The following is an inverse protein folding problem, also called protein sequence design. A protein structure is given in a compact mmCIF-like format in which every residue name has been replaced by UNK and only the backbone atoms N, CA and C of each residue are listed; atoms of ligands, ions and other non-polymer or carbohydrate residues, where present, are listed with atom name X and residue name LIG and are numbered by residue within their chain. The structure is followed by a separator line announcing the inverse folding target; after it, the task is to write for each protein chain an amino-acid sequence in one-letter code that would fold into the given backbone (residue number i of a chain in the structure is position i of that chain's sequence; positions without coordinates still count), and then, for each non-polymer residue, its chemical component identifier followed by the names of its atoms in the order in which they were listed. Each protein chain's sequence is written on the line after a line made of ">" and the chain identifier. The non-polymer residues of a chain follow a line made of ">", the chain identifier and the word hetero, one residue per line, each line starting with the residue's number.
data_IF_947035110241
#
_entry.id   IF_947035110241
#
_cell.length_a   1.000
_cell.length_b   1.000
_cell.length_c   1.000
_cell.angle_alpha   90.00
_cell.angle_beta   90.00
_cell.angle_gamma   90.00
#
_symmetry.space_group_name_H-M   'P 1'
#
loop_
_entity.id
_entity.type
_entity.pdbx_description
1 polymer ?
#
# COMPACT_ATOMS: atom_id res chain seq x y z
N UNK A 1 3.95 -19.64 -23.11
CA UNK A 1 3.35 -19.19 -21.59
C UNK A 1 3.93 -20.07 -20.15
N UNK A 2 4.04 -19.04 -19.38
CA UNK A 2 4.21 -19.07 -17.82
C UNK A 2 2.81 -19.67 -17.41
N UNK A 3 2.64 -20.81 -16.63
CA UNK A 3 1.70 -21.20 -15.48
C UNK A 3 1.68 -19.90 -14.51
N UNK A 4 0.41 -19.66 -14.10
CA UNK A 4 0.47 -18.41 -13.22
C UNK A 4 -0.61 -18.84 -12.20
N UNK A 5 0.04 -18.97 -10.58
CA UNK A 5 -1.05 -19.17 -9.32
C UNK A 5 -0.95 -18.19 -8.42
N UNK A 6 -2.43 -17.49 -8.60
CA UNK A 6 -2.30 -16.21 -7.23
C UNK A 6 -2.71 -16.53 -6.10
N UNK A 7 -2.56 -15.95 -5.19
CA UNK A 7 -2.85 -16.51 -3.61
C UNK A 7 -3.83 -15.63 -3.58
N UNK A 8 -4.89 -14.95 -3.28
CA UNK A 8 -5.33 -13.85 -3.44
C UNK A 8 -6.09 -13.66 -1.89
N UNK A 9 -5.90 -12.62 -1.28
CA UNK A 9 -6.41 -12.65 -0.04
C UNK A 9 -8.30 -12.76 0.23
N UNK A 10 -8.20 -13.45 1.14
CA UNK A 10 -10.29 -13.71 0.88
C UNK A 10 -10.81 -12.95 0.80
N UNK A 11 -10.49 -11.69 1.68
CA UNK A 11 -12.00 -10.94 1.41
C UNK A 11 -11.76 -10.13 0.44
N UNK A 12 -10.68 -9.62 -0.01
CA UNK A 12 -10.46 -9.29 -1.63
C UNK A 12 -11.19 -10.59 -2.86
N UNK A 13 -10.74 -11.05 -2.68
CA UNK A 13 -11.25 -12.51 -3.23
C UNK A 13 -12.88 -12.21 -3.35
N UNK A 14 -13.90 -12.27 -2.31
CA UNK A 14 -15.19 -11.86 -2.39
C UNK A 14 -15.87 -10.51 -2.49
N UNK A 15 -14.54 -9.66 -2.48
CA UNK A 15 -15.28 -8.09 -2.65
C UNK A 15 -14.70 -8.04 -3.93
N UNK A 16 -14.23 -8.21 -4.86
CA UNK A 16 -13.87 -8.03 -5.82
C UNK A 16 -14.01 -8.80 -6.77
N UNK A 17 -14.90 -9.55 -7.11
CA UNK A 17 -15.46 -10.83 -7.88
C UNK A 17 -14.53 -10.36 -9.98
N UNK A 18 -14.61 -10.03 -9.81
CA UNK A 18 -14.51 -8.90 -11.35
C UNK A 18 -12.40 -9.24 -11.54
N UNK A 19 -11.82 -8.92 -10.60
CA UNK A 19 -10.28 -9.14 -10.69
C UNK A 19 -10.27 -10.71 -10.97
N UNK A 20 -10.68 -11.40 -9.85
CA UNK A 20 -10.40 -13.09 -10.06
C UNK A 20 -11.11 -13.30 -11.29
N UNK A 21 -12.04 -12.75 -11.95
CA UNK A 21 -12.92 -13.30 -13.42
C UNK A 21 -11.44 -13.01 -14.33
N UNK A 22 -11.16 -11.63 -14.50
CA UNK A 22 -9.93 -11.54 -15.25
C UNK A 22 -8.82 -11.89 -15.11
N UNK A 23 -8.16 -12.67 -13.96
CA UNK A 23 -7.12 -13.38 -13.76
C UNK A 23 -7.39 -14.58 -14.60
N UNK A 24 -8.45 -15.32 -14.03
CA UNK A 24 -9.33 -16.57 -15.03
C UNK A 24 -9.06 -16.81 -16.59
N UNK A 25 -9.90 -15.48 -17.02
CA UNK A 25 -9.70 -15.47 -18.36
C UNK A 25 -8.54 -15.17 -19.13
N UNK A 26 -7.78 -14.99 -18.09
CA UNK A 26 -6.09 -14.97 -19.00
C UNK A 26 -5.96 -16.09 -18.48
N UNK A 27 -6.28 -16.93 -18.07
CA UNK A 27 -5.53 -18.40 -17.99
C UNK A 27 -4.72 -18.40 -16.54
N UNK A 28 -4.51 -17.96 -15.63
CA UNK A 28 -4.06 -18.19 -14.28
C UNK A 28 -5.41 -18.49 -13.26
N UNK A 29 -4.66 -19.18 -12.41
CA UNK A 29 -5.26 -20.48 -11.27
C UNK A 29 -5.35 -19.29 -10.42
N UNK A 30 -6.67 -18.83 -9.64
CA UNK A 30 -6.71 -17.96 -8.84
C UNK A 30 -7.11 -18.37 -7.14
N UNK A 31 -6.73 -18.78 -6.11
CA UNK A 31 -7.29 -19.30 -5.00
C UNK A 31 -7.06 -17.99 -4.10
N UNK A 32 -8.63 -18.40 -3.02
CA UNK A 32 -8.89 -17.53 -1.88
C UNK A 32 -7.54 -17.82 -0.75
N UNK A 33 -6.62 -16.99 -0.25
CA UNK A 33 -6.14 -16.46 1.26
C UNK A 33 -6.47 -16.45 2.36
N UNK A 34 -6.57 -17.32 3.29
CA UNK A 34 -5.50 -18.62 3.40
C UNK A 34 -6.38 -20.24 2.95
N UNK A 35 -6.14 -21.01 1.98
CA UNK A 35 -6.09 -22.06 1.61
C UNK A 35 -6.30 -23.09 2.12
N UNK A 36 -6.40 -24.41 1.67
CA UNK A 36 -5.89 -25.58 2.30
C UNK A 36 -4.68 -26.14 1.43
N UNK A 37 -4.76 -25.71 0.39
CA UNK A 37 -3.52 -25.96 -0.36
C UNK A 37 -1.87 -25.88 0.09
N UNK A 38 -2.00 -25.25 1.26
CA UNK A 38 -0.43 -25.26 1.76
C UNK A 38 -0.41 -25.15 3.16
N UNK A 39 0.96 -25.38 4.40
CA UNK A 39 0.92 -25.77 5.49
C UNK A 39 0.69 -24.47 6.06
N UNK A 40 0.68 -23.16 5.92
CA UNK A 40 0.70 -21.97 6.21
C UNK A 40 -0.80 -21.33 6.05
N UNK A 41 -1.37 -21.68 5.24
CA UNK A 41 -2.76 -22.67 4.94
C UNK A 41 -3.85 -22.61 5.94
N UNK A 42 -3.32 -23.78 5.97
CA UNK A 42 -4.19 -24.67 7.09
C UNK A 42 -3.98 -24.54 8.24
N UNK A 43 -2.59 -24.46 8.64
CA UNK A 43 -2.41 -23.97 10.11
C UNK A 43 -3.44 -22.67 10.84
N UNK A 44 -3.46 -21.50 9.59
CA UNK A 44 -4.14 -20.45 9.67
C UNK A 44 -5.91 -21.01 9.99
N UNK A 45 -6.17 -21.52 8.99
CA UNK A 45 -7.39 -22.08 9.06
C UNK A 45 -7.62 -22.98 10.02
N UNK A 46 -7.31 -23.49 10.71
CA UNK A 46 -7.54 -24.33 12.42
C UNK A 46 -7.39 -23.29 13.09
N UNK A 47 -6.45 -22.35 13.48
CA UNK A 47 -6.83 -21.42 14.30
C UNK A 47 -7.54 -20.41 14.08
N UNK A 48 -8.15 -19.78 13.10
CA UNK A 48 -8.55 -18.76 12.87
C UNK A 48 -9.83 -19.15 11.39
N UNK A 49 -11.01 -20.21 11.63
CA UNK A 49 -11.55 -20.42 10.08
C UNK A 49 -12.53 -19.36 9.58
N UNK A 50 -12.72 -18.36 10.20
CA UNK A 50 -13.38 -17.04 9.66
C UNK A 50 -12.58 -15.97 9.17
N UNK A 51 -11.61 -15.78 9.47
CA UNK A 51 -10.61 -15.29 9.23
C UNK A 51 -10.42 -14.22 7.66
N UNK A 52 -10.90 -12.95 7.95
CA UNK A 52 -10.49 -12.31 5.95
C UNK A 52 -9.84 -12.59 5.64
N UNK A 53 -8.25 -12.91 6.16
CA UNK A 53 -7.18 -13.36 5.26
C UNK A 53 -6.35 -12.06 5.62
N UNK A 54 -5.13 -11.93 5.40
CA UNK A 54 -4.24 -10.76 5.47
C UNK A 54 -3.03 -11.05 3.97
N UNK A 55 -2.42 -9.71 3.69
CA UNK A 55 -1.34 -9.55 2.64
C UNK A 55 -0.06 -11.01 3.37
N UNK A 56 -0.22 -10.66 4.12
CA UNK A 56 1.22 -11.06 5.12
C UNK A 56 0.98 -13.07 4.90
N UNK A 57 -0.34 -13.14 5.15
CA UNK A 57 -0.66 -14.56 4.85
C UNK A 57 -0.52 -15.43 3.57
N UNK A 58 -0.96 -14.73 2.80
CA UNK A 58 -1.39 -14.63 1.14
C UNK A 58 0.45 -14.86 0.50
N UNK A 59 1.14 -14.43 1.20
CA UNK A 59 3.04 -14.21 1.31
C UNK A 59 3.53 -15.37 1.68
N UNK A 60 2.59 -15.84 3.05
CA UNK A 60 3.91 -17.23 3.11
C UNK A 60 3.05 -18.54 2.45
N UNK A 61 2.00 -18.74 1.91
CA UNK A 61 1.39 -19.62 0.93
C UNK A 61 2.26 -19.08 -0.45
N UNK A 62 2.22 -18.27 -0.83
CA UNK A 62 2.87 -17.86 -2.40
C UNK A 62 4.60 -18.71 -1.85
N UNK A 63 5.59 -17.96 -0.89
CA UNK A 63 6.36 -18.77 -0.77
C UNK A 63 6.75 -20.40 -0.42
N UNK A 64 5.78 -20.86 0.55
CA UNK A 64 5.61 -22.28 0.86
C UNK A 64 5.65 -22.54 -0.60
N UNK A 65 4.72 -22.62 -1.68
CA UNK A 65 4.61 -23.44 -2.41
C UNK A 65 5.33 -23.10 -3.41
N UNK A 66 6.31 -21.94 -3.54
CA UNK A 66 7.79 -21.73 -4.07
C UNK A 66 8.70 -22.59 -4.17
N UNK A 67 8.92 -22.99 -2.32
CA UNK A 67 10.01 -23.33 -2.01
C UNK A 67 9.75 -25.18 -1.80
N UNK A 68 8.73 -25.43 -1.99
CA UNK A 68 8.31 -26.87 -1.70
C UNK A 68 7.85 -27.36 -3.19
N UNK A 69 7.79 -26.76 -4.26
CA UNK A 69 7.90 -27.48 -5.38
C UNK A 69 9.32 -28.11 -5.67
N UNK A 70 8.79 -29.29 -5.82
CA UNK A 70 9.92 -31.09 -6.28
C UNK A 70 10.50 -30.29 -7.49
N UNK A 71 10.02 -29.49 -8.50
CA UNK A 71 10.55 -29.49 -9.86
C UNK A 71 11.64 -28.26 -9.46
N UNK A 72 11.63 -27.33 -8.61
CA UNK A 72 12.66 -26.32 -8.63
C UNK A 72 12.17 -25.34 -9.58
N UNK A 73 11.27 -25.55 -10.40
CA UNK A 73 10.75 -24.60 -11.76
C UNK A 73 9.72 -23.32 -10.61
N UNK A 74 9.26 -23.22 -9.50
CA UNK A 74 8.08 -22.15 -9.35
C UNK A 74 9.16 -21.28 -8.67
N UNK A 75 8.56 -20.02 -9.27
CA UNK A 75 9.22 -18.46 -8.69
C UNK A 75 8.11 -17.99 -8.58
N UNK A 76 8.35 -17.51 -7.01
CA UNK A 76 7.28 -16.49 -6.26
C UNK A 76 7.84 -15.04 -6.78
N UNK A 77 6.72 -14.56 -6.88
CA UNK A 77 6.76 -12.50 -7.43
C UNK A 77 6.14 -12.24 -6.23
N UNK A 78 6.55 -10.92 -5.72
CA UNK A 78 5.93 -10.03 -5.34
C UNK A 78 6.08 -8.70 -5.07
N UNK A 79 4.83 -7.80 -5.93
CA UNK A 79 4.19 -6.89 -6.09
C UNK A 79 4.97 -5.66 -5.30
N UNK A 80 5.09 -5.63 -3.67
CA UNK A 80 5.30 -4.23 -3.41
C UNK A 80 6.81 -4.93 -2.13
N UNK A 81 6.92 -3.50 -1.10
CA UNK A 81 7.86 -3.59 -0.06
C UNK A 81 9.46 -4.04 -0.57
N UNK A 82 9.89 -4.62 -1.41
CA UNK A 82 11.50 -4.88 -1.65
C UNK A 82 11.76 -3.79 -2.61
N UNK A 83 13.47 -3.89 -2.70
CA UNK A 83 13.84 -2.58 -3.23
C UNK A 83 13.77 -2.51 -4.39
N UNK A 84 13.75 -4.02 -5.37
CA UNK A 84 13.68 -4.37 -6.71
C UNK A 84 12.58 -3.78 -7.42
N UNK A 85 11.15 -4.12 -6.48
CA UNK A 85 10.36 -3.67 -7.05
C UNK A 85 9.75 -2.12 -7.15
N UNK A 86 10.25 -1.39 -6.03
CA UNK A 86 10.70 0.56 -6.14
C UNK A 86 11.13 1.00 -6.61
N UNK A 87 12.22 -0.22 -7.50
CA UNK A 87 13.58 0.24 -8.24
C UNK A 87 12.65 0.65 -9.80
N UNK A 88 12.18 -0.58 -9.88
CA UNK A 88 11.70 -0.80 -11.61
C UNK A 88 10.41 -0.09 -11.35
N UNK A 89 9.74 0.50 -10.54
CA UNK A 89 8.65 1.48 -10.08
C UNK A 89 8.85 2.88 -10.77
N UNK A 90 9.81 2.97 -10.41
CA UNK A 90 10.50 4.22 -11.04
C UNK A 90 10.49 5.19 -12.21
N UNK A 91 10.36 4.25 -13.00
CA UNK A 91 10.05 4.28 -14.06
C UNK A 91 8.63 6.05 -14.23
N UNK A 92 8.27 5.46 -13.32
CA UNK A 92 6.48 6.45 -13.25
C UNK A 92 6.90 7.95 -13.54
N UNK A 93 8.19 8.01 -12.00
CA UNK A 93 8.61 9.49 -11.43
C UNK A 93 9.14 9.84 -12.57
N UNK A 94 10.44 9.16 -13.58
CA UNK A 94 11.35 9.48 -14.18
C UNK A 94 10.49 10.07 -15.71
N UNK A 95 9.54 9.10 -15.88
CA UNK A 95 8.23 10.04 -17.18
C UNK A 95 7.52 11.09 -16.59
N UNK A 96 7.41 11.07 -15.29
CA UNK A 96 6.42 12.34 -14.98
C UNK A 96 7.50 13.55 -15.03
N UNK A 97 8.84 13.43 -14.73
CA UNK A 97 9.38 14.78 -15.24
C UNK A 97 10.03 15.04 -16.29
N UNK A 98 9.57 14.43 -17.19
CA UNK A 98 9.82 14.53 -18.59
C UNK A 98 8.20 15.30 -19.07
N UNK A 99 7.37 14.75 -18.73
CA UNK A 99 6.29 14.96 -18.31
C UNK A 99 5.66 16.46 -18.13
N UNK A 100 6.35 16.69 -16.98
CA UNK A 100 6.16 18.26 -16.22
C UNK A 100 6.87 19.03 -17.28
N UNK A 101 7.96 18.84 -17.70
CA UNK A 101 8.92 19.44 -18.74
C UNK A 101 8.14 19.79 -19.88
N UNK A 102 6.93 19.29 -20.34
CA UNK A 102 6.26 19.14 -22.02
C UNK A 102 5.48 19.93 -21.37
N UNK A 103 4.38 20.13 -20.02
CA UNK A 103 3.92 21.14 -19.63
C UNK A 103 4.03 22.23 -19.23
N UNK A 104 5.47 22.60 -19.06
CA UNK A 104 5.90 23.96 -19.05
C UNK A 104 6.45 23.83 -17.57
N UNK A 105 6.27 23.16 -16.94
CA UNK A 105 7.01 22.74 -15.35
C UNK A 105 8.10 22.23 -15.21
N UNK A 106 8.91 23.44 -13.81
CA UNK A 106 10.04 22.59 -13.58
C UNK A 106 9.92 21.38 -12.58
N UNK A 107 9.34 21.85 -11.69
CA UNK A 107 9.27 20.66 -10.55
C UNK A 107 7.94 20.61 -9.78
N UNK A 108 7.67 19.52 -9.31
CA UNK A 108 6.48 20.36 -8.51
C UNK A 108 6.51 20.75 -6.78
N UNK A 109 5.53 21.38 -6.14
CA UNK A 109 5.50 21.90 -4.68
C UNK A 109 5.52 20.71 -4.20
N UNK A 110 4.68 19.89 -4.40
CA UNK A 110 3.84 18.89 -3.74
C UNK A 110 4.24 17.49 -4.53
N UNK A 111 4.41 16.35 -4.33
CA UNK A 111 4.48 14.99 -4.65
C UNK A 111 3.61 14.24 -3.54
N UNK A 112 2.34 13.34 -3.92
CA UNK A 112 1.70 12.45 -3.15
C UNK A 112 0.89 11.04 -4.07
N UNK A 113 1.53 9.72 -3.10
CA UNK A 113 0.51 9.02 -3.82
C UNK A 113 0.26 7.78 -2.15
N UNK A 114 -0.64 6.97 -2.63
CA UNK A 114 -1.43 6.26 -1.21
C UNK A 114 0.29 5.51 -1.24
N UNK A 115 -0.14 4.21 -0.42
CA UNK A 115 0.92 3.04 0.10
C UNK A 115 0.47 2.61 0.91
N UNK A 116 0.73 1.65 0.41
CA UNK A 116 0.07 -0.06 0.99
C UNK A 116 1.24 -0.60 1.36
N UNK A 117 2.30 -1.56 0.62
CA UNK A 117 3.68 -1.94 0.52
C UNK A 117 4.51 -1.04 0.25
N UNK A 118 4.43 0.30 -0.30
CA UNK A 118 5.05 1.65 -0.73
C UNK A 118 5.75 1.28 -2.01
N UNK A 119 5.29 0.68 -2.89
CA UNK A 119 6.40 0.75 -4.36
C UNK A 119 5.58 1.21 -5.42
N UNK A 120 4.02 1.20 -5.17
CA UNK A 120 3.63 2.21 -6.09
C UNK A 120 3.66 3.77 -5.59
N UNK A 121 4.15 4.19 -4.49
CA UNK A 121 4.40 5.28 -3.78
C UNK A 121 5.96 5.76 -4.26
N UNK A 122 6.65 5.26 -3.86
CA UNK A 122 7.84 5.28 -4.26
C UNK A 122 8.15 5.21 -5.62
N UNK A 123 7.63 4.63 -6.69
CA UNK A 123 7.82 4.63 -7.81
C UNK A 123 7.79 6.41 -8.57
N UNK A 124 6.62 6.75 -8.12
CA UNK A 124 6.45 8.18 -8.64
C UNK A 124 7.37 9.32 -7.81
N UNK A 125 7.58 8.86 -6.32
CA UNK A 125 8.17 9.88 -5.12
C UNK A 125 9.64 9.82 -5.44
N UNK A 126 10.41 8.83 -5.48
CA UNK A 126 11.84 8.44 -5.45
C UNK A 126 12.51 9.58 -6.72
N UNK A 127 12.10 9.77 -7.51
CA UNK A 127 12.82 10.71 -8.26
C UNK A 127 12.99 11.96 -8.10
N UNK A 128 11.90 12.18 -7.56
CA UNK A 128 11.96 13.77 -7.13
C UNK A 128 12.30 13.62 -5.41
N UNK A 129 12.69 12.71 -4.72
CA UNK A 129 13.04 12.50 -3.98
C UNK A 129 14.92 12.99 -3.80
N UNK A 130 15.31 12.62 -4.76
CA UNK A 130 16.46 12.86 -5.34
C UNK A 130 16.53 14.50 -5.34
N UNK A 131 15.90 15.07 -6.24
CA UNK A 131 15.44 16.58 -6.22
C UNK A 131 15.91 17.45 -4.80
N UNK A 132 14.81 16.61 -3.79
CA UNK A 132 14.51 17.19 -2.23
C UNK A 132 16.29 16.92 -1.69
N UNK A 133 16.58 15.80 -1.64
CA UNK A 133 18.08 15.76 -1.33
C UNK A 133 19.17 16.44 -2.28
N UNK A 134 18.93 17.13 -3.57
CA UNK A 134 19.65 18.03 -3.78
C UNK A 134 18.99 19.18 -2.95
N UNK A 135 18.16 20.17 -2.82
CA UNK A 135 17.99 21.21 -1.95
C UNK A 135 16.91 21.51 -2.87
N UNK A 136 15.72 21.01 -3.66
CA UNK A 136 14.96 21.37 -3.80
C UNK A 136 13.62 21.52 -2.71
N UNK A 137 13.02 22.47 -2.62
CA UNK A 137 11.90 22.48 -1.95
C UNK A 137 10.47 22.16 -2.18
N UNK A 138 10.96 20.63 -1.86
CA UNK A 138 9.19 19.51 -2.65
C UNK A 138 8.61 18.76 -1.12
N UNK A 139 7.23 19.30 -0.71
CA UNK A 139 6.76 18.75 0.09
C UNK A 139 6.59 16.90 -0.83
N UNK A 140 6.95 16.09 0.14
CA UNK A 140 6.57 14.74 -0.53
C UNK A 140 5.86 14.34 0.53
N UNK A 141 4.57 13.23 0.15
CA UNK A 141 2.95 13.18 0.95
C UNK A 141 2.92 11.43 0.63
N UNK A 142 3.20 10.56 1.23
CA UNK A 142 2.44 8.88 1.02
C UNK A 142 1.25 8.88 2.11
N UNK A 143 0.18 8.69 1.56
CA UNK A 143 -0.90 8.34 1.99
C UNK A 143 -1.42 7.20 2.51
N UNK A 144 -2.02 7.11 3.41
CA UNK A 144 -2.75 5.25 4.25
C UNK A 144 -3.76 5.45 4.49
N UNK A 145 -4.59 4.72 4.75
CA UNK A 145 -5.89 4.58 5.57
C UNK A 145 -5.81 4.15 7.36
N UNK A 146 -6.48 5.15 7.77
CA UNK A 146 -6.90 5.06 9.01
C UNK A 146 -6.79 4.06 10.15
N UNK A 147 -7.44 2.58 8.97
CA UNK A 147 -7.62 1.52 9.64
C UNK A 147 -6.04 0.58 9.20
N UNK A 148 -5.62 1.13 8.43
CA UNK A 148 -3.89 0.61 8.28
C UNK A 148 -2.72 1.37 8.87
N UNK A 149 -2.54 2.30 9.73
CA UNK A 149 -1.88 2.91 9.84
C UNK A 149 0.02 2.75 10.07
N UNK A 150 0.34 1.94 9.49
CA UNK A 150 1.92 1.52 9.42
C UNK A 150 2.45 2.91 9.15
N UNK A 151 2.47 4.15 8.85
CA UNK A 151 3.92 4.94 8.83
C UNK A 151 3.11 6.18 9.94
N UNK A 152 1.99 6.50 9.81
CA UNK A 152 1.80 7.45 11.05
C UNK A 152 1.54 6.95 12.41
N UNK A 153 1.37 5.64 12.84
CA UNK A 153 1.05 5.31 13.96
C UNK A 153 1.97 3.83 14.72
N UNK A 154 2.20 3.32 13.59
CA UNK A 154 3.33 2.00 13.84
C UNK A 154 4.48 2.13 14.01
N UNK A 155 5.17 2.04 15.30
CA UNK A 155 6.67 1.59 15.32
C UNK A 155 7.26 1.33 14.15
N UNK A 156 8.69 1.84 14.40
CA UNK A 156 9.97 1.70 13.30
C UNK A 156 10.31 0.45 13.94
N UNK A 157 10.85 -0.81 13.15
CA UNK A 157 11.29 -2.23 13.87
C UNK A 157 11.68 -2.96 13.04
N UNK A 158 12.04 -4.08 13.38
CA UNK A 158 12.46 -5.26 12.61
C UNK A 158 11.30 -6.25 12.88
N UNK A 159 10.28 -6.91 11.74
CA UNK A 159 9.78 -7.16 11.80
C UNK A 159 9.73 -8.13 10.12
N UNK A 160 8.89 -9.24 9.91
CA UNK A 160 8.84 -10.31 9.05
C UNK A 160 8.04 -9.63 8.14
N UNK A 161 8.10 -10.09 6.11
CA UNK A 161 6.91 -9.43 5.29
C UNK A 161 6.00 -10.51 5.34
N UNK A 162 5.49 -11.47 6.35
CA UNK A 162 4.86 -12.26 5.95
C UNK A 162 4.24 -13.08 7.56
N UNK A 163 3.04 -13.70 7.61
CA UNK A 163 2.93 -13.93 8.68
C UNK A 163 3.19 -15.35 9.41
N UNK A 164 3.75 -16.20 8.34
CA UNK A 164 4.52 -17.39 8.94
C UNK A 164 6.01 -17.25 9.23
N UNK A 165 6.33 -16.07 8.99
CA UNK A 165 7.67 -15.27 9.46
C UNK A 165 9.16 -16.45 8.30
N UNK A 166 8.53 -16.74 7.19
CA UNK A 166 9.45 -17.36 5.99
C UNK A 166 10.26 -16.15 5.06
N UNK A 167 9.77 -14.73 5.25
CA UNK A 167 11.01 -13.95 4.80
C UNK A 167 11.27 -13.43 5.56
N UNK A 168 12.92 -12.85 5.07
CA UNK A 168 13.99 -11.83 5.86
C UNK A 168 13.36 -11.10 6.53
N UNK A 169 14.11 -11.00 7.92
CA UNK A 169 13.94 -9.48 8.61
C UNK A 169 13.98 -7.91 7.86
N UNK A 170 13.14 -7.35 8.08
CA UNK A 170 13.47 -5.88 7.37
C UNK A 170 13.20 -4.82 8.24
N UNK A 171 13.69 -3.65 8.25
CA UNK A 171 13.53 -2.50 9.22
C UNK A 171 12.39 -1.78 8.37
N UNK A 172 11.12 -1.59 9.22
CA UNK A 172 10.07 -1.11 8.50
C UNK A 172 9.33 -0.63 9.47
N UNK A 173 8.09 0.45 9.15
CA UNK A 173 7.22 0.70 10.04
C UNK A 173 6.49 -0.38 9.77
N UNK A 174 5.59 -0.90 11.05
CA UNK A 174 5.27 -2.45 11.14
C UNK A 174 3.94 -2.65 12.30
N UNK A 175 2.65 -2.76 11.70
CA UNK A 175 1.81 -3.28 12.69
C UNK A 175 2.11 -4.47 13.71
N UNK A 176 2.64 -5.31 12.73
CA UNK A 176 3.21 -6.46 13.87
C UNK A 176 2.71 -7.55 12.43
N UNK A 177 3.60 -8.86 12.31
CA UNK A 177 3.55 -9.67 10.77
C UNK A 177 2.02 -10.31 10.99
N UNK A 178 1.44 -10.83 12.40
CA UNK A 178 0.32 -11.27 12.59
C UNK A 178 -0.97 -9.92 12.56
N UNK A 179 -0.95 -9.24 12.43
CA UNK A 179 -1.82 -8.05 12.01
C UNK A 179 -2.60 -8.53 10.77
N UNK A 180 -4.10 -8.48 10.97
CA UNK A 180 -4.71 -8.99 10.16
C UNK A 180 -5.53 -7.68 9.55
N UNK A 181 -5.41 -6.82 9.05
CA UNK A 181 -6.30 -5.31 8.41
C UNK A 181 -7.97 -5.96 8.45
N UNK A 182 -8.45 -4.75 9.05
CA UNK A 182 -9.84 -5.00 8.58
C UNK A 182 -10.59 -4.36 7.32
N UNK A 183 -11.63 -4.93 7.04
CA UNK A 183 -11.80 -5.14 5.76
C UNK A 183 -12.13 -3.98 5.30
N UNK A 184 -11.84 -2.98 5.18
CA UNK A 184 -11.81 -1.68 4.37
C UNK A 184 -11.92 -2.40 2.83
N UNK A 185 -12.43 -0.68 1.75
CA UNK A 185 -12.66 -1.36 0.57
C UNK A 185 -11.47 -0.99 -0.26
N UNK A 186 -10.53 -0.33 -0.02
CA UNK A 186 -8.97 -0.30 -0.26
C UNK A 186 -8.19 -1.57 -0.12
N UNK A 187 -8.12 -2.55 -1.08
CA UNK A 187 -7.75 -3.74 -0.59
C UNK A 187 -6.16 -3.46 -0.50
N UNK A 188 -5.24 -2.96 -1.63
CA UNK A 188 -4.00 -2.55 -1.91
C UNK A 188 -3.51 -1.77 -0.63
N UNK A 189 -3.82 -1.07 -0.03
CA UNK A 189 -3.86 -0.65 1.48
C UNK A 189 -3.47 -1.38 2.67
N UNK A 190 -4.18 -2.82 2.55
CA UNK A 190 -4.02 -3.40 3.21
C UNK A 190 -3.04 -4.24 3.83
N UNK A 191 -2.35 -3.67 4.26
CA UNK A 191 -0.48 -4.66 4.77
C UNK A 191 0.11 -4.03 5.64
N UNK A 192 0.56 -4.89 6.87
CA UNK A 192 0.67 -5.12 8.14
C UNK A 192 2.06 -3.99 8.47
N UNK A 193 3.22 -4.24 7.06
CA UNK A 193 4.74 -2.99 7.37
C UNK A 193 4.45 -2.04 5.86
N UNK A 194 5.44 -1.52 6.09
CA UNK A 194 6.36 -0.60 4.69
C UNK A 194 7.11 -0.92 4.79
N UNK A 195 7.48 -0.36 3.20
CA UNK A 195 8.56 -0.82 2.69
C UNK A 195 9.95 -0.47 3.26
N UNK A 196 11.41 -0.63 3.22
CA UNK A 196 12.38 -0.49 3.90
C UNK A 196 12.87 0.84 4.08
N UNK A 197 13.14 1.09 2.38
CA UNK A 197 13.15 2.71 2.22
C UNK A 197 12.59 3.91 2.04
N UNK A 198 11.25 3.38 1.99
CA UNK A 198 10.03 4.67 2.03
C UNK A 198 10.34 4.78 3.77
N UNK A 199 10.18 3.94 4.40
CA UNK A 199 10.32 3.99 6.17
C UNK A 199 11.58 4.49 6.65
N UNK A 200 13.05 4.31 6.12
CA UNK A 200 13.70 5.64 5.63
C UNK A 200 14.21 6.82 5.63
N UNK A 201 13.08 7.26 4.62
CA UNK A 201 12.76 8.41 3.73
C UNK A 201 11.75 9.08 5.09
N UNK A 202 10.94 8.69 5.57
CA UNK A 202 9.93 9.21 6.83
C UNK A 202 10.94 9.24 7.62
N UNK A 203 11.90 8.49 8.42
CA UNK A 203 12.78 8.71 9.54
C UNK A 203 13.74 9.66 8.94
N UNK A 204 14.52 9.78 8.14
CA UNK A 204 15.00 11.10 7.77
C UNK A 204 14.34 12.74 7.39
N UNK A 205 13.08 12.57 7.81
CA UNK A 205 12.18 13.69 7.60
C UNK A 205 11.97 14.35 6.04
N UNK A 206 12.26 12.74 4.91
CA UNK A 206 12.18 13.56 3.63
C UNK A 206 10.67 13.40 2.91
N UNK A 207 9.92 12.61 4.05
CA UNK A 207 8.44 11.99 3.64
C UNK A 207 7.55 12.83 4.52
N UNK A 208 6.43 13.33 4.71
CA UNK A 208 5.52 13.36 6.06
C UNK A 208 3.76 12.49 5.20
N UNK A 209 4.16 11.62 5.90
CA UNK A 209 2.57 10.60 5.63
C UNK A 209 1.74 11.37 6.52
N UNK A 210 0.75 11.04 5.87
CA UNK A 210 -1.29 11.44 6.16
C UNK A 210 -1.81 9.81 6.14
N UNK A 211 -2.70 10.07 6.70
CA UNK A 211 -4.23 8.94 7.13
C UNK A 211 -5.57 9.49 6.75
N UNK A 212 -6.15 8.81 5.64
CA UNK A 212 -7.30 9.29 5.99
C UNK A 212 -8.94 8.27 5.63
N UNK A 213 -9.82 8.19 6.43
CA UNK A 213 -11.01 7.58 6.79
C UNK A 213 -11.44 7.31 5.31
N UNK A 214 -12.12 6.10 5.13
CA UNK A 214 -12.21 5.52 3.81
C UNK A 214 -13.62 6.48 3.23
N UNK A 215 -14.21 7.36 4.48
CA UNK A 215 -15.40 7.82 3.79
C UNK A 215 -15.19 9.34 2.90
N UNK A 216 -14.03 9.76 3.61
CA UNK A 216 -13.54 10.57 2.99
C UNK A 216 -12.69 10.32 1.49
N UNK A 217 -11.86 9.48 1.70
CA UNK A 217 -11.80 9.10 0.82
C UNK A 217 -12.93 8.52 -0.82
N UNK A 218 -13.85 8.32 -0.68
CA UNK A 218 -14.74 7.83 -1.50
C UNK A 218 -15.81 9.35 -1.86
N UNK A 219 -15.71 10.49 -0.60
CA UNK A 219 -16.18 11.61 -0.80
C UNK A 219 -15.38 12.25 -1.94
N UNK A 220 -14.13 11.96 -2.03
CA UNK A 220 -12.56 12.59 -2.83
C UNK A 220 -13.08 12.15 -4.43
N UNK A 221 -13.16 10.90 -3.92
CA UNK A 221 -13.70 10.21 -5.36
C UNK A 221 -14.74 10.84 -6.21
N UNK A 222 -15.70 10.45 -5.61
CA UNK A 222 -17.01 11.53 -6.00
C UNK A 222 -16.78 12.67 -6.95
N UNK A 223 -16.72 13.62 -6.32
CA UNK A 223 -15.96 15.09 -6.54
C UNK A 223 -14.96 14.72 -7.97
N UNK A 224 -13.65 14.20 -7.88
CA UNK A 224 -12.99 13.54 -8.71
C UNK A 224 -13.77 13.05 -9.96
N UNK A 225 -14.66 12.08 -9.69
CA UNK A 225 -15.50 11.61 -11.22
C UNK A 225 -16.09 12.61 -11.38
N UNK A 226 -17.11 13.78 -11.25
CA UNK A 226 -17.63 14.41 -11.08
C UNK A 226 -17.15 15.52 -12.36
N UNK A 227 -15.71 15.92 -11.93
CA UNK A 227 -14.80 16.76 -12.44
C UNK A 227 -14.05 16.28 -13.21
N UNK A 228 -13.23 15.10 -13.53
CA UNK A 228 -12.60 14.89 -14.30
C UNK A 228 -13.12 13.69 -14.95
N UNK A 229 -14.14 13.27 -15.09
CA UNK A 229 -14.74 12.18 -15.95
C UNK A 229 -14.47 10.88 -15.71
N UNK A 230 -13.42 10.78 -14.24
CA UNK A 230 -12.78 9.47 -14.74
C UNK A 230 -12.72 8.86 -13.01
N UNK A 231 -13.50 7.14 -13.05
CA UNK A 231 -13.70 6.90 -11.64
C UNK A 231 -12.64 6.18 -11.59
N UNK A 232 -12.13 6.69 -10.42
CA UNK A 232 -10.66 6.34 -9.54
C UNK A 232 -11.10 4.83 -8.74
N UNK A 233 -9.85 3.88 -8.44
CA UNK A 233 -9.49 3.03 -7.90
C UNK A 233 -10.00 3.61 -5.96
N UNK A 234 -10.34 2.88 -5.25
CA UNK A 234 -10.27 2.93 -3.87
C UNK A 234 -9.07 3.31 -3.58
N UNK A 235 -8.13 2.73 -3.78
CA UNK A 235 -6.69 2.97 -3.25
C UNK A 235 -5.99 4.56 -3.55
N UNK A 236 -6.05 5.15 -4.99
CA UNK A 236 -5.76 6.32 -5.44
C UNK A 236 -6.95 7.78 -4.85
N UNK A 237 -8.09 6.87 -4.59
CA UNK A 237 -8.79 7.78 -4.05
C UNK A 237 -8.16 8.61 -2.46
N UNK A 238 -7.36 8.00 -1.89
CA UNK A 238 -6.34 8.54 -0.63
C UNK A 238 -5.47 9.21 -1.42
N UNK A 239 -4.59 9.30 -2.20
CA UNK A 239 -4.12 10.62 -3.19
C UNK A 239 -4.83 11.69 -3.44
N UNK A 240 -6.04 11.36 -4.33
CA UNK A 240 -6.96 12.43 -4.36
C UNK A 240 -7.58 13.04 -3.32
N UNK A 241 -8.03 12.59 -1.80
CA UNK A 241 -8.29 13.35 -0.76
C UNK A 241 -6.85 14.31 -0.37
N UNK A 242 -5.61 13.87 -0.35
CA UNK A 242 -4.59 14.47 0.12
C UNK A 242 -4.15 15.71 -0.78
N UNK A 243 -4.77 15.26 -2.29
CA UNK A 243 -4.59 16.61 -3.27
C UNK A 243 -5.61 17.72 -3.05
N UNK A 244 -6.71 17.28 -3.11
CA UNK A 244 -8.01 18.37 -3.00
C UNK A 244 -7.27 19.13 -1.64
N UNK A 245 -6.69 18.34 -0.05
CA UNK A 245 -6.79 19.29 0.75
C UNK A 245 -5.25 20.18 1.01
N UNK A 246 -4.64 19.66 -0.14
CA UNK A 246 -3.13 20.66 -0.41
C UNK A 246 -3.88 21.88 -1.81
N UNK A 247 -4.30 21.74 -2.14
CA UNK A 247 -5.21 22.27 -3.56
C UNK A 247 -5.71 23.85 -2.51
N UNK A 248 -6.98 23.35 -1.50
CA UNK A 248 -7.84 24.09 -0.57
C UNK A 248 -6.82 24.97 0.33
N UNK A 249 -5.72 24.23 0.44
CA UNK A 249 -4.67 25.10 1.37
C UNK A 249 -4.14 26.05 0.84
N UNK A 250 -3.67 25.59 -0.48
CA UNK A 250 -2.95 26.73 -1.53
C UNK A 250 -3.78 27.70 -1.80
N UNK A 251 -4.81 27.69 -2.02
CA UNK A 251 -5.99 28.71 -1.93
C UNK A 251 -5.92 30.00 -0.52
N UNK A 252 -5.99 29.01 -0.08
CA UNK A 252 -6.21 30.01 1.52
C UNK A 252 -5.05 30.36 1.44
N UNK A 253 -3.80 30.02 1.32
CA UNK A 253 -2.70 30.26 1.96
C UNK A 253 -2.58 31.71 0.51
N UNK A 254 -2.92 31.91 -0.56
CA UNK A 254 -2.98 32.85 -1.86
C UNK A 254 -1.75 32.41 -2.80
N UNK A 255 -1.01 31.29 -2.34
CA UNK A 255 0.02 30.55 -3.22
C UNK A 255 -0.62 29.97 -4.31
N UNK A 256 0.10 29.82 -5.73
CA UNK A 256 0.57 28.79 -6.55
C UNK A 256 1.25 27.86 -6.49
N UNK A 257 0.64 26.69 -6.27
CA UNK A 257 1.60 25.05 -6.51
C UNK A 257 1.29 24.46 -7.56
N UNK A 258 2.47 23.59 -7.73
CA UNK A 258 2.45 22.62 -8.76
C UNK A 258 1.97 21.21 -7.86
N UNK A 259 0.51 20.84 -7.86
CA UNK A 259 0.74 19.33 -7.42
C UNK A 259 0.44 18.18 -7.82
N UNK A 260 2.07 17.18 -7.89
CA UNK A 260 1.88 16.23 -8.66
C UNK A 260 1.12 14.83 -7.96
N UNK A 261 0.65 14.15 -8.11
CA UNK A 261 -0.11 13.03 -7.43
C UNK A 261 -0.24 11.92 -8.46
N UNK A 262 -0.01 10.50 -7.70
CA UNK A 262 -0.39 8.93 -8.66
C UNK A 262 -1.42 8.98 -8.92
N UNK A 263 -2.27 8.56 -9.85
CA UNK A 263 -3.36 7.87 -10.61
C UNK A 263 -2.87 7.05 -10.89
N UNK A 264 -3.06 5.71 -10.36
CA UNK A 264 -2.49 4.66 -10.16
C UNK A 264 -3.45 3.62 -10.39
N UNK A 265 -4.60 3.38 -10.59
CA UNK A 265 -5.48 3.02 -10.77
C UNK A 265 -7.00 3.35 -10.93
N UNK A 266 -8.02 2.96 -11.97
CA UNK A 266 -9.54 3.26 -12.28
C UNK A 266 -9.76 2.14 -11.52
N UNK A 267 -11.34 2.45 -10.63
CA UNK A 267 -12.18 2.23 -10.44
C UNK A 267 -13.34 1.09 -10.98
N UNK A 268 -13.44 0.95 -12.20
CA UNK A 268 -14.10 0.14 -13.01
C UNK A 268 -14.61 -1.36 -12.62
N UNK A 269 -13.90 -1.80 -12.01
CA UNK A 269 -13.52 -3.19 -11.22
C UNK A 269 -14.02 -3.30 -9.77
N UNK A 270 -14.32 -1.75 -9.03
CA UNK A 270 -14.45 -1.82 -7.61
C UNK A 270 -15.89 -0.89 -7.39
N UNK A 271 -16.36 -0.75 -8.25
CA UNK A 271 -17.77 -0.23 -8.13
C UNK A 271 -18.46 -0.65 -7.01
N UNK A 272 -18.60 -1.71 -6.39
CA UNK A 272 -18.80 -2.41 -5.21
C UNK A 272 -19.27 -1.77 -4.29
N UNK A 273 -17.53 -0.97 -3.74
CA UNK A 273 -17.53 0.01 -2.55
C UNK A 273 -17.88 1.44 -3.37
N UNK A 274 -18.01 1.78 -4.41
CA UNK A 274 -18.99 3.04 -4.38
C UNK A 274 -20.32 3.00 -4.39
N UNK A 275 -21.13 2.05 -4.26
CA UNK A 275 -22.45 1.36 -4.09
C UNK A 275 -22.79 1.34 -3.01
N UNK A 276 -21.65 1.35 -2.40
CA UNK A 276 -22.23 0.90 -0.54
C UNK A 276 -21.70 2.25 0.09
N UNK A 277 -20.89 2.76 -0.63
CA UNK A 277 -20.45 4.67 -0.05
C UNK A 277 -21.83 5.73 -0.62
N UNK A 278 -22.52 5.28 -1.63
CA UNK A 278 -23.18 6.34 -2.22
C UNK A 278 -25.08 5.73 -0.99
N UNK A 279 -24.87 4.35 -0.59
CA UNK A 279 -26.04 3.66 -0.43
C UNK A 279 -25.94 4.19 1.42
N UNK A 280 -24.82 4.85 1.81
CA UNK A 280 -24.61 5.00 3.39
C UNK A 280 -24.25 3.82 4.25
N UNK A 281 -23.77 2.22 3.45
CA UNK A 281 -23.53 1.56 3.92
C UNK A 281 -21.86 1.55 4.66
N UNK A 282 -20.94 2.13 4.04
CA UNK A 282 -19.46 2.14 3.94
C UNK A 282 -19.41 2.51 5.98
N UNK A 283 -18.58 2.15 6.62
CA UNK A 283 -18.59 2.92 7.57
C UNK A 283 -17.19 3.31 7.66
N UNK A 284 -16.51 4.33 8.66
CA UNK A 284 -15.10 4.81 8.77
C UNK A 284 -14.65 3.39 9.79
N UNK A 285 -13.35 3.30 9.52
CA UNK A 285 -12.77 2.69 11.04
C UNK A 285 -10.92 2.97 11.30
N UNK A 286 -10.93 3.42 12.85
CA UNK A 286 -9.95 3.81 13.01
C UNK A 286 -9.22 2.91 13.84
N UNK A 287 -7.99 2.62 13.36
CA UNK A 287 -7.13 1.34 14.16
C UNK A 287 -7.17 1.83 15.66
N UNK A 288 -7.71 1.09 17.02
CA UNK A 288 -7.81 1.53 18.40
C UNK A 288 -6.36 1.42 18.92
N UNK A 289 -6.18 1.96 19.45
CA UNK A 289 -4.64 1.98 20.20
C UNK A 289 -4.36 0.25 20.59
N UNK A 290 -5.61 0.11 21.29
CA UNK A 290 -5.32 -1.33 22.19
C UNK A 290 -5.28 -2.65 21.14
N UNK A 291 -5.69 -2.21 19.78
CA UNK A 291 -5.15 -3.15 18.97
C UNK A 291 -4.03 -2.99 18.08
N UNK A 292 -3.00 -1.69 18.44
CA UNK A 292 -2.33 -1.08 17.87
C UNK A 292 -1.09 -2.15 18.84
N UNK A 293 -1.26 -1.60 20.14
CA UNK A 293 -0.58 -2.36 20.86
C UNK A 293 -0.27 -3.76 21.01
N UNK A 294 -1.54 -4.39 21.03
CA UNK A 294 -1.76 -6.15 20.30
C UNK A 294 -0.91 -6.79 19.42
N UNK A 295 -1.34 -6.25 18.70
CA UNK A 295 -0.82 -6.73 17.08
C UNK A 295 1.02 -6.03 17.03
N UNK A 296 1.44 -5.42 18.16
CA UNK A 296 2.62 -4.85 18.00
C UNK A 296 4.01 -5.62 18.92
N UNK A 297 3.04 -6.41 19.80
CA UNK A 297 3.58 -7.42 20.78
C UNK A 297 4.58 -8.34 19.68
N UNK A 298 4.12 -8.96 19.15
CA UNK A 298 5.37 -9.90 18.50
C UNK A 298 6.99 -9.60 17.55
N UNK A 299 6.64 -7.76 17.90
CA UNK A 299 8.28 -7.18 17.60
C UNK A 299 9.08 -7.29 19.06
N UNK A 300 8.29 -7.54 20.32
CA UNK A 300 9.49 -8.07 21.40
C UNK A 300 10.34 -9.25 21.10
N UNK A 301 9.87 -9.93 20.56
CA UNK A 301 10.80 -11.41 20.34
C UNK A 301 12.11 -11.11 19.60
N UNK A 302 11.76 -10.35 18.71
CA UNK A 302 12.49 -9.60 17.23
C UNK A 302 14.05 -8.82 17.41
N UNK A 303 15.09 -8.86 17.08
CA UNK A 303 15.69 -8.44 17.11
C UNK A 303 15.59 -6.60 16.89
N UNK A 304 16.65 -6.08 18.21
CA UNK A 304 15.60 -4.54 18.25
C UNK A 304 16.54 -3.91 16.81
N UNK A 305 15.84 -2.55 16.41
CA UNK A 305 15.84 -1.75 14.96
C UNK A 305 17.16 -1.06 15.57
N UNK A 306 18.46 -0.66 14.66
CA UNK A 306 19.82 0.23 14.84
C UNK A 306 18.83 1.41 15.82
N UNK A 307 19.54 1.37 16.51
CA UNK A 307 19.05 3.03 17.08
C UNK A 307 19.74 4.24 15.89
N UNK A 308 18.57 5.10 15.92
CA UNK A 308 18.98 6.31 15.10
C UNK A 308 20.25 7.13 14.99
N UNK A 309 21.19 7.17 14.31
CA UNK A 309 22.31 7.70 14.25
C UNK A 309 22.16 8.98 13.85
N UNK A 310 21.78 9.90 14.37
CA UNK A 310 21.65 11.74 14.72
C UNK A 310 22.71 11.95 13.75
N UNK A 311 23.02 11.82 12.65
CA UNK A 311 24.07 12.40 11.76
C UNK A 311 23.57 12.91 10.28
N UNK A 312 23.21 13.80 9.90
CA UNK A 312 23.35 14.25 8.45
C UNK A 312 24.29 14.07 7.67
N UNK A 313 24.02 12.68 6.47
CA UNK A 313 24.79 12.64 5.63
C UNK A 313 26.01 13.92 5.07
#
# INVERSE_FOLDING_TARGET
>A
GLECKVYMVRISFDQKPFRKLMMQVWGANCVASPSTETNAGRTILAEMPDTPGSLGIAISEAIEAAVTDPTGKTRYSLGSVLNHVLLHQTIIGLEAKQQLKVAGEKLPDVVIGCAGGGSNFAGLAFPFTADKINGANIDIIPVEPTACPTMTRAPFAYDHGDTACMTPLLAMHTLGHAFVPPPIHAGGLRYHGMAPLVCQAIVEGLFAPRSYHQSKCYESALTWAKTEGAICAPETSHAIAATIDEAVKAREEGKEKVILFSYSGHGLMDLAGYDKYMSGQLSDYELPEEVLQKSTKVLENLPQAPARKTGRW
#
